data_IF_837163432111
#
_entry.id   IF_837163432111
#
_cell.length_a   1.000
_cell.length_b   1.000
_cell.length_c   1.000
_cell.angle_alpha   90.00
_cell.angle_beta   90.00
_cell.angle_gamma   90.00
#
_symmetry.space_group_name_H-M   'P 1'
#
loop_
_entity.id
_entity.type
_entity.pdbx_description
1 polymer ?
#
# COMPACT_ATOMS: atom_id res chain seq x y z
N UNK A 1 7.82 -16.60 9.36
CA UNK A 1 8.08 -14.95 8.80
C UNK A 1 8.07 -15.03 7.71
N UNK A 2 6.95 -13.93 6.71
CA UNK A 2 7.00 -13.70 5.07
C UNK A 2 8.25 -12.08 5.12
N UNK A 3 8.72 -12.24 4.81
CA UNK A 3 10.11 -10.88 4.86
C UNK A 3 9.81 -10.20 3.51
N UNK A 4 9.63 -9.09 3.91
CA UNK A 4 9.56 -8.03 2.34
C UNK A 4 11.09 -8.21 1.91
N UNK A 5 11.11 -8.76 0.60
CA UNK A 5 12.00 -8.37 -0.20
C UNK A 5 12.19 -6.66 -0.25
N UNK A 6 13.85 -6.17 -0.23
CA UNK A 6 14.23 -4.55 -0.35
C UNK A 6 14.86 -4.05 0.65
N UNK A 7 15.67 -2.79 0.38
CA UNK A 7 16.49 -1.65 1.30
C UNK A 7 15.19 -0.67 1.18
N UNK A 8 14.83 -0.61 2.80
CA UNK A 8 14.16 0.99 3.22
C UNK A 8 14.92 2.21 2.52
N UNK A 9 14.08 3.14 1.54
CA UNK A 9 14.55 3.67 0.77
C UNK A 9 15.02 4.68 1.67
N UNK A 10 15.96 6.42 1.60
CA UNK A 10 16.24 7.22 2.42
C UNK A 10 15.28 8.12 2.65
N UNK A 11 14.83 8.12 4.06
CA UNK A 11 13.60 9.36 4.39
C UNK A 11 13.43 10.38 3.54
N UNK A 12 14.74 11.19 2.68
CA UNK A 12 14.39 12.08 1.96
C UNK A 12 14.01 11.84 0.43
N UNK A 13 14.05 10.28 0.09
CA UNK A 13 13.58 9.66 -1.23
C UNK A 13 12.26 9.14 -1.50
N UNK A 14 11.42 9.21 -0.59
CA UNK A 14 9.71 8.38 -0.73
C UNK A 14 9.47 9.21 -2.52
N UNK A 15 9.27 8.17 -3.21
CA UNK A 15 8.18 8.40 -4.51
C UNK A 15 7.11 8.71 -4.06
N UNK A 16 6.91 9.83 -5.17
CA UNK A 16 5.34 10.35 -5.09
C UNK A 16 3.94 9.22 -4.70
N UNK A 17 3.68 9.76 -3.63
CA UNK A 17 1.94 8.50 -3.68
C UNK A 17 2.72 7.93 -2.71
N UNK A 18 2.06 6.38 -2.43
CA UNK A 18 2.00 5.34 -1.40
C UNK A 18 3.30 5.10 -1.26
N UNK A 19 4.16 5.07 -0.43
CA UNK A 19 5.80 4.63 0.12
C UNK A 19 5.64 3.42 0.13
N UNK A 20 4.56 2.40 0.19
CA UNK A 20 4.74 0.93 -0.14
C UNK A 20 4.40 0.60 -1.95
N UNK A 21 4.46 1.67 -2.50
CA UNK A 21 3.87 1.08 -3.31
C UNK A 21 5.50 0.11 -4.23
N UNK A 22 6.12 0.33 -4.17
CA UNK A 22 7.60 0.33 -4.75
C UNK A 22 8.00 -1.56 -4.11
N UNK A 23 7.25 -1.87 -3.42
CA UNK A 23 7.08 -3.20 -2.02
C UNK A 23 5.89 -4.12 -2.04
N UNK A 24 4.93 -3.24 -2.17
CA UNK A 24 3.42 -3.94 -1.95
C UNK A 24 3.32 -5.07 -3.44
N UNK A 25 3.25 -6.12 -2.80
CA UNK A 25 2.59 -7.24 -3.53
C UNK A 25 1.13 -6.68 -4.25
N UNK A 26 0.55 -5.89 -3.85
CA UNK A 26 -1.19 -5.47 -4.10
C UNK A 26 -1.07 -4.09 -5.03
N UNK A 27 0.20 -3.26 -5.22
CA UNK A 27 0.23 -2.40 -6.16
C UNK A 27 -0.24 -2.15 -7.58
N UNK A 28 -1.07 -0.94 -7.43
CA UNK A 28 -1.65 -0.51 -9.03
C UNK A 28 -0.86 1.01 -9.40
N UNK A 29 -1.17 1.11 -10.51
CA UNK A 29 -0.45 2.30 -11.07
C UNK A 29 -1.30 3.93 -10.01
N UNK A 30 -2.17 3.64 -9.76
CA UNK A 30 -2.82 4.53 -8.79
C UNK A 30 -1.64 4.99 -7.46
N UNK A 31 -1.37 3.69 -7.05
CA UNK A 31 -0.30 3.81 -5.78
C UNK A 31 1.06 4.96 -6.13
N UNK A 32 1.23 4.86 -7.27
CA UNK A 32 2.23 6.37 -7.41
C UNK A 32 2.26 7.18 -7.96
N UNK A 33 0.72 7.56 -8.42
CA UNK A 33 0.44 8.87 -8.01
C UNK A 33 -0.09 9.63 -7.71
N UNK A 34 -0.48 9.13 -6.39
CA UNK A 34 -1.67 10.25 -4.99
C UNK A 34 -1.36 9.38 -4.15
N UNK A 35 -1.45 9.61 -3.01
CA UNK A 35 -1.04 8.97 -1.25
C UNK A 35 -2.90 9.44 -1.00
N UNK A 36 -3.42 8.00 -0.92
CA UNK A 36 -4.50 7.93 -0.55
C UNK A 36 -5.17 8.83 0.97
N UNK A 37 -6.30 9.22 0.80
CA UNK A 37 -7.03 9.41 2.08
C UNK A 37 -6.71 8.52 3.44
N UNK A 38 -6.54 8.65 4.70
CA UNK A 38 -6.80 8.22 5.64
C UNK A 38 -8.28 7.89 5.37
N UNK A 39 -8.57 6.12 5.96
CA UNK A 39 -10.22 5.37 5.31
C UNK A 39 -9.80 4.56 6.67
N UNK A 40 -11.15 4.72 7.13
CA UNK A 40 -11.31 3.18 8.16
C UNK A 40 -11.80 2.11 7.83
N UNK A 41 -10.93 1.31 8.56
CA UNK A 41 -10.87 -0.54 7.91
C UNK A 41 -11.41 -0.90 9.05
N UNK A 42 -12.95 -1.87 9.36
CA UNK A 42 -13.37 -2.23 11.05
C UNK A 42 -13.58 -1.26 11.80
N UNK A 43 -13.86 -1.17 12.70
CA UNK A 43 -14.07 -0.80 14.23
C UNK A 43 -12.85 0.23 14.63
N UNK A 44 -11.79 0.25 14.61
CA UNK A 44 -11.13 0.73 15.06
C UNK A 44 -9.35 0.75 14.15
N UNK A 45 -9.51 0.43 13.63
CA UNK A 45 -7.87 0.92 12.52
C UNK A 45 -8.32 2.19 11.28
N UNK A 46 -7.32 2.29 10.82
CA UNK A 46 -7.45 3.50 10.14
C UNK A 46 -6.26 3.46 9.04
N UNK A 47 -6.20 3.46 8.11
CA UNK A 47 -5.25 2.79 6.38
C UNK A 47 -5.20 4.13 5.63
N UNK A 48 -4.14 4.09 4.56
CA UNK A 48 -3.72 4.77 3.48
C UNK A 48 -3.67 3.77 2.43
N UNK A 49 -4.75 3.10 1.90
CA UNK A 49 -4.15 1.93 1.22
C UNK A 49 -5.49 2.28 0.44
N UNK A 50 -5.53 2.65 -1.47
CA UNK A 50 -6.35 2.60 -1.89
C UNK A 50 -6.99 1.34 -2.32
N UNK A 51 -6.73 0.35 -1.97
CA UNK A 51 -7.38 -1.45 -1.85
C UNK A 51 -7.71 -2.19 -1.04
N UNK A 52 -7.76 -1.13 0.06
CA UNK A 52 -8.29 -1.78 1.63
C UNK A 52 -9.17 -2.79 2.05
N UNK A 53 -10.31 -2.44 1.10
CA UNK A 53 -11.36 -3.21 1.36
C UNK A 53 -10.93 -4.31 -0.05
N UNK A 54 -10.71 -4.36 -0.83
CA UNK A 54 -10.38 -5.38 -1.61
C UNK A 54 -9.31 -6.58 -0.79
N UNK A 55 -8.25 -5.86 -0.33
CA UNK A 55 -7.38 -6.67 0.66
C UNK A 55 -8.09 -7.37 2.04
N UNK A 56 -9.02 -6.57 2.30
CA UNK A 56 -10.11 -6.63 3.76
C UNK A 56 -10.69 -8.49 3.30
N UNK A 57 -11.15 -8.04 2.17
CA UNK A 57 -12.18 -8.87 1.19
C UNK A 57 -11.84 -10.31 1.00
N UNK A 58 -10.32 -10.39 0.91
CA UNK A 58 -9.89 -11.32 0.17
C UNK A 58 -9.53 -11.08 -1.33
N UNK A 59 -10.21 -10.02 -2.24
CA UNK A 59 -10.31 -10.08 -3.05
C UNK A 59 -9.58 -9.18 -4.23
N UNK A 60 -8.29 -8.79 -3.02
CA UNK A 60 -7.09 -8.19 -4.09
C UNK A 60 -6.36 -9.44 -4.75
N UNK A 61 -6.20 -9.11 -6.01
CA UNK A 61 -5.42 -10.07 -6.77
C UNK A 61 -3.52 -9.21 -6.61
N UNK A 62 -2.73 -10.05 -6.19
CA UNK A 62 -1.35 -9.82 -6.47
C UNK A 62 -1.00 -8.84 -7.77
N UNK A 63 -0.36 -7.95 -7.47
CA UNK A 63 0.49 -7.48 -8.64
C UNK A 63 1.71 -8.59 -9.13
N UNK A 64 1.36 -8.51 -10.56
CA UNK A 64 2.31 -10.25 -11.39
C UNK A 64 3.83 -9.77 -10.96
#
# INVERSE_FOLDING_TARGET
LATIKGMVPSPTDFPSGCRFAPRCRYAIAACTTATPPLAPVGKSRLVRCIRAKDVASGAARRAR
#
